data_IF_584258134393
#
_entry.id   IF_584258134393
#
_cell.length_a   1.000
_cell.length_b   1.000
_cell.length_c   1.000
_cell.angle_alpha   90.00
_cell.angle_beta   90.00
_cell.angle_gamma   90.00
#
_symmetry.space_group_name_H-M   'P 1'
#
loop_
_entity.id
_entity.type
_entity.pdbx_description
1 polymer ?
#
# COMPACT_ATOMS: atom_id res chain seq x y z
N UNK A 1 30.88 -8.44 5.89
CA UNK A 1 30.19 -8.88 7.11
C UNK A 1 29.30 -8.05 6.40
N UNK A 2 28.10 -9.03 5.98
CA UNK A 2 26.84 -9.10 5.32
C UNK A 2 26.01 -8.52 6.57
N UNK A 3 25.64 -7.35 6.51
CA UNK A 3 24.38 -7.15 7.11
C UNK A 3 23.40 -7.67 7.01
N UNK A 4 22.92 -8.20 7.92
CA UNK A 4 21.62 -8.92 8.35
C UNK A 4 20.12 -8.41 7.12
N UNK A 5 19.60 -8.68 6.72
CA UNK A 5 18.78 -7.83 5.95
C UNK A 5 17.58 -8.14 6.94
N UNK A 6 16.84 -6.50 7.20
CA UNK A 6 16.01 -6.35 7.80
C UNK A 6 14.41 -7.07 7.10
N UNK A 7 13.79 -8.25 7.80
CA UNK A 7 12.93 -9.13 7.15
C UNK A 7 11.89 -8.24 7.97
N UNK A 8 10.96 -7.44 7.31
CA UNK A 8 9.65 -6.79 7.59
C UNK A 8 8.91 -7.94 8.45
N UNK A 9 8.23 -7.82 9.61
CA UNK A 9 7.63 -8.27 10.21
C UNK A 9 5.82 -8.76 9.61
N UNK A 10 6.15 -7.68 8.90
CA UNK A 10 3.81 -7.27 8.19
C UNK A 10 3.67 -8.63 7.18
N UNK A 11 2.38 -8.20 7.96
CA UNK A 11 1.45 -9.91 7.43
C UNK A 11 0.32 -9.43 6.63
N UNK A 12 0.44 -9.86 5.50
CA UNK A 12 -1.09 -9.40 4.90
C UNK A 12 -2.08 -10.17 4.98
N UNK A 13 -3.57 -9.61 5.46
CA UNK A 13 -4.78 -9.93 5.70
C UNK A 13 -5.43 -10.50 5.50
N UNK A 14 -5.52 -10.00 3.60
CA UNK A 14 -6.08 -9.83 2.82
C UNK A 14 -5.60 -9.64 1.46
N UNK A 15 -6.28 -10.44 0.53
CA UNK A 15 -5.80 -10.17 -0.97
C UNK A 15 -6.49 -9.09 -1.36
N UNK A 16 -6.18 -8.52 -2.91
CA UNK A 16 -6.32 -7.56 -3.50
C UNK A 16 -8.15 -7.47 -3.88
N UNK A 17 -8.83 -6.23 -3.70
CA UNK A 17 -10.36 -6.42 -4.36
C UNK A 17 -10.08 -6.73 -6.16
N UNK A 18 -11.03 -8.00 -6.60
CA UNK A 18 -10.84 -7.85 -8.06
C UNK A 18 -11.83 -7.41 -8.39
N UNK A 19 -11.59 -5.52 -8.56
CA UNK A 19 -12.51 -4.66 -9.60
C UNK A 19 -12.06 -5.03 -10.90
N UNK A 20 -12.88 -6.08 -11.62
CA UNK A 20 -12.80 -6.74 -12.85
C UNK A 20 -12.61 -5.54 -13.98
N UNK A 21 -11.55 -5.70 -14.16
CA UNK A 21 -11.19 -4.39 -15.04
C UNK A 21 -12.16 -4.39 -16.76
N UNK A 22 -13.32 -5.44 -16.70
CA UNK A 22 -13.58 -5.79 -18.16
C UNK A 22 -14.53 -4.98 -18.32
N UNK A 23 -15.45 -3.95 -17.30
CA UNK A 23 -16.71 -3.14 -17.73
C UNK A 23 -16.20 -1.64 -18.19
N UNK A 24 -14.56 -1.29 -18.21
CA UNK A 24 -14.23 0.48 -18.22
C UNK A 24 -13.69 0.20 -20.03
N UNK A 25 -14.70 1.07 -20.58
CA UNK A 25 -14.34 1.43 -22.22
C UNK A 25 -15.30 2.95 -22.33
N UNK A 26 -14.67 3.33 -23.46
CA UNK A 26 -13.31 3.99 -23.61
C UNK A 26 -13.40 5.74 -24.13
N UNK A 27 -13.53 6.54 -23.31
CA UNK A 27 -13.23 8.03 -23.88
C UNK A 27 -12.61 9.03 -22.31
N UNK A 28 -11.55 8.68 -21.91
CA UNK A 28 -11.22 9.57 -20.90
C UNK A 28 -9.63 9.57 -21.17
N UNK A 29 -9.61 10.69 -22.40
CA UNK A 29 -7.96 11.13 -22.31
C UNK A 29 -6.81 10.76 -21.93
N UNK A 30 -5.85 10.55 -21.98
CA UNK A 30 -4.85 10.19 -21.22
C UNK A 30 -3.88 11.31 -20.97
N UNK A 31 -4.06 12.45 -21.96
CA UNK A 31 -3.65 13.91 -21.07
C UNK A 31 -3.64 14.55 -20.34
N UNK A 32 -5.32 14.02 -19.51
CA UNK A 32 -5.74 14.81 -18.26
C UNK A 32 -5.27 14.26 -16.67
N UNK A 33 -3.80 15.33 -16.74
CA UNK A 33 -3.45 15.42 -15.31
C UNK A 33 -4.81 15.52 -14.31
N UNK A 34 -5.29 14.90 -13.55
CA UNK A 34 -5.66 14.48 -12.50
C UNK A 34 -7.03 14.00 -12.07
N UNK A 35 -7.64 13.09 -13.08
CA UNK A 35 -8.79 12.25 -13.06
C UNK A 35 -8.55 10.87 -12.38
N UNK A 36 -7.47 10.29 -11.41
CA UNK A 36 -6.70 9.06 -11.65
C UNK A 36 -7.98 8.08 -10.38
N UNK A 37 -8.31 9.18 -9.31
CA UNK A 37 -8.38 9.11 -8.16
C UNK A 37 -9.66 8.19 -7.54
N UNK A 38 -10.82 8.63 -8.31
CA UNK A 38 -12.32 8.69 -7.64
C UNK A 38 -13.30 7.43 -8.27
N UNK A 39 -12.79 6.79 -9.30
CA UNK A 39 -14.16 5.57 -10.00
C UNK A 39 -13.84 4.73 -10.13
N UNK A 40 -12.13 4.24 -9.14
CA UNK A 40 -12.18 2.86 -9.07
C UNK A 40 -11.61 2.38 -7.42
N UNK A 41 -11.73 3.05 -6.80
CA UNK A 41 -11.31 3.13 -4.98
C UNK A 41 -12.71 1.80 -4.47
N UNK A 42 -11.89 1.07 -3.76
CA UNK A 42 -13.11 -0.21 -3.55
C UNK A 42 -13.31 0.49 -2.13
N UNK A 43 -12.73 1.62 -1.42
CA UNK A 43 -13.43 1.87 -0.01
C UNK A 43 -13.84 3.15 -0.29
N UNK A 44 -15.01 3.91 -0.87
CA UNK A 44 -15.03 5.37 -1.36
C UNK A 44 -15.58 6.19 -0.10
N UNK A 45 -15.92 5.46 1.20
CA UNK A 45 -15.83 6.44 2.26
C UNK A 45 -14.11 6.72 3.13
N UNK A 46 -13.31 6.51 2.25
CA UNK A 46 -12.03 6.48 2.85
C UNK A 46 -11.27 7.55 2.14
N UNK A 47 -11.37 8.10 0.69
CA UNK A 47 -11.30 8.77 -0.29
C UNK A 47 -10.14 9.98 0.49
N UNK A 48 -11.12 10.83 1.16
CA UNK A 48 -10.67 11.75 1.46
C UNK A 48 -9.53 11.52 2.85
N UNK A 49 -8.34 12.36 2.73
CA UNK A 49 -7.58 12.24 3.81
C UNK A 49 -8.08 12.48 4.92
N UNK A 50 -8.67 13.63 5.71
CA UNK A 50 -9.50 13.71 6.51
C UNK A 50 -10.30 12.67 7.49
N UNK A 51 -10.78 11.63 6.59
CA UNK A 51 -11.45 10.56 6.74
C UNK A 51 -10.49 9.44 7.19
N UNK A 52 -9.34 8.80 6.60
CA UNK A 52 -8.59 8.40 6.92
C UNK A 52 -8.01 8.58 8.29
N UNK A 53 -7.43 10.03 8.39
CA UNK A 53 -6.46 10.56 9.85
C UNK A 53 -7.68 10.55 10.44
N UNK A 54 -9.32 10.67 10.19
CA UNK A 54 -10.37 9.98 11.64
C UNK A 54 -10.23 8.78 11.81
N UNK A 55 -9.95 8.31 11.54
CA UNK A 55 -10.10 6.56 11.73
C UNK A 55 -8.91 6.07 12.79
N UNK A 56 -8.14 6.96 12.91
CA UNK A 56 -6.96 6.16 13.77
C UNK A 56 -7.26 6.88 15.05
N UNK A 57 -8.27 7.05 15.68
CA UNK A 57 -8.45 7.81 17.50
C UNK A 57 -7.86 6.41 18.32
N UNK A 58 -7.76 5.38 18.04
CA UNK A 58 -7.27 4.26 18.75
C UNK A 58 -5.90 3.75 18.42
N UNK A 59 -5.26 4.42 17.81
CA UNK A 59 -4.02 3.87 16.99
C UNK A 59 -3.02 4.07 18.14
N UNK A 60 -2.32 3.01 18.71
CA UNK A 60 -1.20 3.39 20.06
C UNK A 60 -0.36 3.76 19.46
N UNK A 61 0.35 4.82 19.86
CA UNK A 61 1.31 5.81 19.43
C UNK A 61 3.21 5.12 19.78
N UNK A 62 2.99 3.72 20.41
CA UNK A 62 4.25 2.74 20.65
C UNK A 62 4.57 1.86 19.87
N UNK A 63 5.88 2.25 19.44
CA UNK A 63 6.32 1.40 18.34
C UNK A 63 5.68 1.20 17.13
N UNK A 64 4.82 1.93 16.76
CA UNK A 64 3.87 1.66 15.23
C UNK A 64 4.53 3.13 14.15
N UNK A 65 4.34 2.89 12.89
CA UNK A 65 4.74 3.83 12.22
C UNK A 65 3.96 5.23 12.12
N UNK A 66 4.48 6.23 12.11
CA UNK A 66 3.50 7.76 12.05
C UNK A 66 2.03 7.60 11.02
N UNK A 67 0.95 7.88 11.63
CA UNK A 67 -0.30 7.86 11.19
C UNK A 67 -0.18 9.09 9.56
N UNK A 68 0.60 10.02 9.59
CA UNK A 68 0.65 10.74 8.46
C UNK A 68 1.30 9.95 7.19
N UNK A 69 2.33 8.75 7.61
CA UNK A 69 2.87 8.08 6.52
C UNK A 69 1.93 7.15 5.72
N UNK A 70 0.62 6.70 7.16
CA UNK A 70 -0.21 5.41 7.30
C UNK A 70 -1.44 6.52 5.87
N UNK A 71 -1.69 7.40 6.33
CA UNK A 71 -2.60 8.26 5.55
C UNK A 71 -2.24 8.74 3.78
N UNK A 72 -0.73 8.89 4.30
CA UNK A 72 -0.23 9.75 3.16
C UNK A 72 -0.11 8.15 1.81
N UNK A 73 0.32 6.79 2.30
CA UNK A 73 0.21 5.73 1.92
C UNK A 73 -1.12 5.06 1.37
N UNK A 74 -2.49 6.15 1.97
CA UNK A 74 -3.27 5.29 1.70
C UNK A 74 -4.51 4.54 2.31
N UNK A 75 -3.74 4.33 3.40
CA UNK A 75 -4.26 3.68 4.37
C UNK A 75 -5.02 4.42 5.63
N UNK A 76 -6.03 3.95 5.90
CA UNK A 76 -7.44 3.80 7.15
C UNK A 76 -6.80 2.71 8.09
N UNK A 77 -7.34 3.26 9.64
CA UNK A 77 -7.38 2.13 10.40
C UNK A 77 -8.64 1.54 10.45
N UNK A 78 -8.73 0.01 10.81
CA UNK A 78 -10.13 -0.95 10.95
C UNK A 78 -10.40 -0.24 12.26
N UNK A 79 -9.48 -0.12 13.37
CA UNK A 79 -10.32 -0.35 14.38
C UNK A 79 -9.67 -1.42 15.52
N UNK A 80 -8.67 -2.48 14.94
CA UNK A 80 -8.56 -3.73 14.98
C UNK A 80 -6.65 -3.93 15.33
N UNK A 81 -6.64 -3.55 16.34
CA UNK A 81 -4.98 -4.45 16.59
C UNK A 81 -3.90 -3.16 15.81
N UNK A 82 -3.14 -3.65 14.97
CA UNK A 82 -2.54 -2.90 14.12
C UNK A 82 -2.93 -2.77 12.64
N UNK A 83 -4.18 -2.99 12.23
CA UNK A 83 -4.60 -3.42 10.82
C UNK A 83 -5.11 -2.49 10.15
N UNK A 84 -4.28 -1.84 9.17
CA UNK A 84 -4.16 -0.56 8.07
C UNK A 84 -4.84 -1.51 6.59
N UNK A 85 -5.86 -0.56 5.91
CA UNK A 85 -6.27 -1.10 5.06
C UNK A 85 -6.19 0.13 3.95
N UNK A 86 -5.97 -0.41 2.50
CA UNK A 86 -5.72 0.78 1.67
C UNK A 86 -7.11 0.96 1.02
N UNK A 87 -7.44 2.66 1.28
CA UNK A 87 -8.69 2.48 0.62
C UNK A 87 -9.11 2.54 -1.09
N UNK A 88 -8.18 2.43 -1.59
CA UNK A 88 -7.94 2.56 -3.30
C UNK A 88 -7.96 0.66 -3.43
N UNK A 89 -7.27 -0.20 -3.33
CA UNK A 89 -6.83 -1.47 -3.38
C UNK A 89 -7.77 -2.42 -2.57
N UNK A 90 -8.50 -2.47 -1.71
CA UNK A 90 -8.54 -2.89 -0.42
C UNK A 90 -7.48 -3.87 0.73
N UNK A 91 -6.17 -3.58 0.21
CA UNK A 91 -5.04 -4.33 0.32
C UNK A 91 -5.20 -4.07 1.83
N UNK A 92 -4.81 -4.83 2.99
CA UNK A 92 -4.38 -4.83 4.56
C UNK A 92 -3.52 -5.82 4.97
N UNK A 93 -2.87 -4.91 5.76
CA UNK A 93 -1.58 -5.09 6.47
C UNK A 93 -1.46 -4.95 7.79
N UNK A 94 -0.91 -5.86 8.57
CA UNK A 94 -0.77 -5.64 10.66
C UNK A 94 0.56 -6.40 10.26
N UNK A 95 0.77 -6.15 11.89
CA UNK A 95 2.54 -6.35 12.58
C UNK A 95 3.37 -5.41 12.14
N UNK A 96 2.91 -4.24 11.58
CA UNK A 96 3.54 -3.20 11.99
C UNK A 96 4.79 -2.70 13.02
N UNK A 97 6.00 -2.09 12.69
CA UNK A 97 7.41 -2.15 13.22
C UNK A 97 7.40 -0.20 12.98
N UNK A 98 7.37 0.69 14.25
CA UNK A 98 8.52 1.68 13.57
C UNK A 98 9.54 2.01 12.55
N UNK A 99 10.06 1.26 12.33
CA UNK A 99 10.98 0.96 10.78
C UNK A 99 10.24 0.70 9.94
N UNK A 100 8.97 0.43 9.74
CA UNK A 100 8.46 0.10 8.31
C UNK A 100 7.88 1.43 7.62
N UNK A 101 8.35 1.91 6.43
CA UNK A 101 7.73 2.31 5.46
C UNK A 101 6.44 2.58 4.86
N UNK A 102 5.40 2.92 5.37
CA UNK A 102 3.82 2.73 4.59
C UNK A 102 4.24 2.23 3.40
N UNK A 103 4.54 3.14 2.77
CA UNK A 103 4.48 3.62 1.23
C UNK A 103 5.22 2.25 0.68
N UNK A 104 6.13 1.85 0.71
CA UNK A 104 7.63 0.50 1.28
C UNK A 104 6.64 -0.46 0.88
N UNK A 105 6.18 -0.84 1.89
CA UNK A 105 5.55 -1.89 2.26
C UNK A 105 4.51 -1.93 1.37
N UNK A 106 3.05 -0.93 1.31
CA UNK A 106 2.07 -0.96 0.43
C UNK A 106 2.22 -1.20 -0.85
N UNK A 107 3.37 -1.02 -1.82
CA UNK A 107 3.90 -1.23 -2.99
C UNK A 107 4.33 -3.12 -2.83
N UNK A 108 4.89 -3.56 -2.34
CA UNK A 108 6.01 -4.50 -1.82
C UNK A 108 4.86 -5.77 -1.66
N UNK A 109 3.78 -5.07 -1.04
CA UNK A 109 2.50 -6.27 -1.28
C UNK A 109 1.37 -6.34 -1.64
N UNK A 110 1.18 -4.61 -2.46
CA UNK A 110 0.32 -4.62 -2.88
C UNK A 110 0.72 -4.17 -4.39
N UNK A 111 1.60 -4.90 -5.66
CA UNK A 111 2.07 -4.31 -6.76
C UNK A 111 0.97 -3.55 -7.57
N UNK A 112 -0.48 -4.35 -7.58
CA UNK A 112 -1.26 -3.79 -8.47
C UNK A 112 -2.34 -2.82 -8.12
N UNK A 113 -1.31 -2.29 -7.22
CA UNK A 113 -2.69 -1.06 -6.70
C UNK A 113 -1.93 0.02 -7.26
N UNK A 114 -3.09 0.77 -7.94
CA UNK A 114 -2.16 1.82 -9.04
C UNK A 114 -2.15 3.48 -8.15
N UNK A 115 -3.24 3.21 -7.07
CA UNK A 115 -2.29 4.41 -6.01
C UNK A 115 -1.02 4.36 -5.72
N UNK A 116 -0.89 3.14 -4.98
CA UNK A 116 0.11 3.21 -4.54
C UNK A 116 1.60 3.28 -5.48
N UNK A 117 1.53 2.42 -6.85
CA UNK A 117 2.43 2.96 -7.82
C UNK A 117 2.40 4.22 -8.60
N UNK A 118 1.72 4.99 -8.56
CA UNK A 118 1.92 6.56 -8.74
C UNK A 118 2.61 7.31 -7.67
N UNK A 119 1.87 6.68 -6.47
CA UNK A 119 2.47 7.89 -5.67
C UNK A 119 4.33 7.69 -5.21
N UNK A 120 4.63 6.21 -5.26
CA UNK A 120 5.95 5.75 -4.81
C UNK A 120 6.60 6.31 -5.96
N UNK A 121 6.29 6.36 -7.45
CA UNK A 121 6.98 6.57 -8.55
C UNK A 121 7.84 5.09 -9.32
N UNK A 122 7.86 5.44 -10.64
CA UNK A 122 7.96 3.96 -11.14
C UNK A 122 9.94 3.49 -10.90
N UNK A 123 10.40 4.64 -10.30
CA UNK A 123 12.02 3.44 -9.77
C UNK A 123 11.86 3.25 -8.49
N UNK A 124 11.89 3.85 -7.78
CA UNK A 124 11.61 3.30 -6.23
C UNK A 124 10.56 2.08 -6.72
N UNK A 125 9.05 2.01 -6.99
CA UNK A 125 8.43 0.45 -7.49
C UNK A 125 9.31 -0.61 -8.05
N UNK A 126 10.23 -0.04 -8.91
CA UNK A 126 10.70 -1.31 -9.74
C UNK A 126 12.11 -1.71 -8.55
N UNK A 127 12.67 -0.96 -7.74
CA UNK A 127 13.33 -1.55 -6.42
C UNK A 127 12.89 -2.27 -5.90
N UNK A 128 11.59 -1.46 -5.24
CA UNK A 128 11.37 -2.65 -4.15
C UNK A 128 10.81 -4.47 -4.90
N UNK A 129 10.12 -4.07 -5.97
CA UNK A 129 10.33 -5.34 -6.37
C UNK A 129 10.73 -6.42 -6.76
N UNK A 130 12.20 -5.58 -7.06
CA UNK A 130 13.48 -6.72 -7.29
C UNK A 130 13.67 -7.02 -6.37
N UNK A 131 14.08 -6.14 -5.18
CA UNK A 131 14.15 -6.44 -3.90
C UNK A 131 13.19 -7.90 -3.40
N UNK A 132 12.05 -7.74 -3.62
CA UNK A 132 11.03 -9.07 -2.99
C UNK A 132 11.73 -10.21 -3.74
N UNK A 133 11.61 -10.20 -4.99
CA UNK A 133 12.53 -11.36 -5.91
C UNK A 133 13.45 -11.88 -5.19
N UNK A 134 14.58 -11.07 -4.70
CA UNK A 134 16.38 -11.96 -4.34
C UNK A 134 15.65 -12.16 -3.13
N UNK A 135 14.48 -11.77 -2.05
CA UNK A 135 14.43 -12.58 -0.66
C UNK A 135 13.80 -13.85 -0.77
N UNK A 136 12.85 -13.68 -1.28
CA UNK A 136 12.02 -14.76 -1.83
C UNK A 136 13.20 -16.19 -2.32
N UNK A 137 14.17 -16.02 -3.14
CA UNK A 137 15.01 -16.96 -3.27
C UNK A 137 15.13 -17.38 -4.36
N UNK A 138 15.05 -16.81 -5.54
CA UNK A 138 15.84 -16.97 -7.11
C UNK A 138 17.01 -17.22 -6.92
N UNK A 139 18.00 -18.68 -6.43
CA UNK A 139 19.33 -18.98 -6.74
C UNK A 139 19.06 -18.86 -8.52
N UNK A 140 19.47 -18.39 -9.46
CA UNK A 140 19.80 -18.13 -10.90
C UNK A 140 21.37 -18.80 -10.75
N UNK A 141 21.79 -20.06 -10.38
CA UNK A 141 22.99 -20.57 -10.55
C UNK A 141 22.67 -21.43 -12.05
N UNK A 142 23.65 -20.90 -13.55
CA UNK A 142 23.56 -21.78 -14.78
C UNK A 142 23.95 -22.84 -14.68
#
# INVERSE_FOLDING_TARGET
MLTRSQTSSISVINEHCHTDQSLASPSIDPFRCNAIVYTTACNTGYIEIPKRHASFVTWSNENLPSIDDLVKAGFFYTGTKTIVTCFYCNGSLQNWSSNDNPMIEHVRWFPHCAYAKQLCGSELYRKIQESKQIQQGFLFTY
#
